data_IF_837085780565
#
_entry.id   IF_837085780565
#
_cell.length_a   1.000
_cell.length_b   1.000
_cell.length_c   1.000
_cell.angle_alpha   90.00
_cell.angle_beta   90.00
_cell.angle_gamma   90.00
#
_symmetry.space_group_name_H-M   'P 1'
#
loop_
_entity.id
_entity.type
_entity.pdbx_description
1 polymer ?
#
# COMPACT_ATOMS: atom_id res chain seq x y z
N UNK A 1 -21.32 -2.21 15.41
CA UNK A 1 -19.90 -2.20 15.18
C UNK A 1 -19.72 -2.23 13.33
N UNK A 2 -19.28 -0.99 12.44
CA UNK A 2 -19.56 -0.94 11.17
C UNK A 2 -18.77 -2.03 10.31
N UNK A 3 -19.25 -1.93 9.10
CA UNK A 3 -18.57 -2.95 8.06
C UNK A 3 -17.18 -2.76 7.98
N UNK A 4 -16.94 -1.12 7.56
CA UNK A 4 -15.74 -0.46 7.36
C UNK A 4 -14.64 -0.68 7.86
N UNK A 5 -15.45 -0.75 10.13
CA UNK A 5 -14.35 -0.73 10.82
C UNK A 5 -13.37 -2.19 10.86
N UNK A 6 -14.46 -3.00 11.19
CA UNK A 6 -13.99 -4.77 10.73
C UNK A 6 -12.97 -4.90 9.53
N UNK A 7 -12.83 -4.28 8.72
CA UNK A 7 -12.11 -4.42 7.24
C UNK A 7 -10.66 -3.57 7.76
N UNK A 8 -10.85 -2.79 8.33
CA UNK A 8 -10.08 -1.62 8.31
C UNK A 8 -8.55 -2.66 10.14
N UNK A 9 -9.58 -3.10 11.06
CA UNK A 9 -8.62 -4.12 11.82
C UNK A 9 -8.36 -5.04 11.24
N UNK A 10 -8.58 -5.57 10.09
CA UNK A 10 -8.38 -6.89 9.46
C UNK A 10 -7.05 -6.68 8.71
N UNK A 11 -6.75 -5.39 7.83
CA UNK A 11 -5.58 -5.00 7.28
C UNK A 11 -4.52 -4.47 8.63
N UNK A 12 -4.97 -3.81 9.38
CA UNK A 12 -3.54 -3.18 10.24
C UNK A 12 -3.35 -4.71 11.21
N UNK A 13 -3.91 -6.05 11.12
CA UNK A 13 -3.72 -7.09 11.86
C UNK A 13 -2.88 -7.99 10.77
N UNK A 14 -2.75 -7.95 9.36
CA UNK A 14 -2.51 -8.59 8.46
C UNK A 14 -1.13 -7.50 8.50
N UNK A 15 -0.91 -6.20 8.46
CA UNK A 15 0.30 -5.65 8.43
C UNK A 15 1.36 -6.10 9.33
N UNK A 16 0.50 -6.28 10.82
CA UNK A 16 1.43 -6.64 12.00
C UNK A 16 1.92 -8.15 11.70
N UNK A 17 1.00 -8.81 11.58
CA UNK A 17 1.77 -10.15 10.93
C UNK A 17 2.84 -10.51 10.29
N UNK A 18 3.34 -9.53 9.45
CA UNK A 18 4.72 -9.24 8.71
C UNK A 18 5.87 -9.34 9.85
N UNK A 19 5.42 -9.12 10.82
CA UNK A 19 6.92 -9.23 11.66
C UNK A 19 7.18 -10.52 12.57
N UNK A 20 6.09 -10.95 11.73
CA UNK A 20 6.34 -12.92 12.12
C UNK A 20 7.30 -13.51 11.29
N UNK A 21 7.46 -12.99 9.78
CA UNK A 21 8.64 -13.32 8.60
C UNK A 21 9.83 -13.08 9.05
N UNK A 22 10.49 -14.21 9.02
CA UNK A 22 12.10 -14.36 9.43
C UNK A 22 12.88 -13.90 7.81
N UNK A 23 13.87 -14.06 8.29
CA UNK A 23 14.77 -14.13 6.58
C UNK A 23 14.32 -15.47 6.41
N UNK A 24 14.41 -15.29 4.87
CA UNK A 24 14.53 -16.77 3.74
C UNK A 24 12.99 -16.68 4.11
N UNK A 25 11.75 -15.57 4.58
CA UNK A 25 10.65 -16.47 4.30
C UNK A 25 10.02 -16.97 2.98
N UNK A 26 10.40 -16.72 1.93
CA UNK A 26 9.89 -17.08 0.83
C UNK A 26 10.60 -18.28 0.13
N UNK A 27 11.78 -18.92 0.90
CA UNK A 27 13.05 -19.85 0.61
C UNK A 27 13.31 -19.43 -0.72
N UNK A 28 13.37 -18.05 -1.55
CA UNK A 28 14.61 -17.18 -2.53
C UNK A 28 14.91 -16.29 -1.74
N UNK A 29 15.36 -15.77 -0.57
CA UNK A 29 15.89 -15.13 -0.03
C UNK A 29 15.69 -13.87 0.47
N UNK A 30 14.30 -13.94 0.96
CA UNK A 30 13.40 -12.54 1.34
C UNK A 30 14.01 -12.27 2.51
N UNK A 31 14.11 -11.04 2.31
CA UNK A 31 14.59 -10.18 3.98
C UNK A 31 13.11 -9.84 4.52
N UNK A 32 13.92 -10.35 6.23
CA UNK A 32 12.73 -9.79 7.10
C UNK A 32 12.56 -8.41 7.57
N UNK A 33 11.17 -7.78 7.39
CA UNK A 33 10.67 -6.66 7.60
C UNK A 33 10.50 -6.14 8.74
N UNK A 34 11.07 -4.70 8.67
CA UNK A 34 11.45 -3.73 10.18
C UNK A 34 10.10 -3.49 10.63
N UNK A 35 9.87 -3.25 11.72
CA UNK A 35 9.04 -2.92 12.40
C UNK A 35 8.41 -1.48 12.22
N UNK A 36 9.52 -0.62 11.42
CA UNK A 36 9.58 0.47 11.15
C UNK A 36 8.49 0.76 10.03
N UNK A 37 8.84 -0.03 8.76
CA UNK A 37 8.73 -0.29 7.63
C UNK A 37 6.98 -0.90 7.77
N UNK A 38 6.52 -1.64 8.91
CA UNK A 38 5.18 -2.01 9.02
C UNK A 38 4.59 -0.84 10.05
N UNK A 39 5.30 0.23 10.53
CA UNK A 39 4.36 0.97 10.95
C UNK A 39 4.18 2.38 9.97
N UNK A 40 5.42 2.24 9.25
CA UNK A 40 4.59 3.71 8.10
C UNK A 40 3.69 2.75 7.40
N UNK A 41 3.39 1.47 6.95
CA UNK A 41 2.48 1.30 6.30
C UNK A 41 0.78 1.04 6.91
N UNK A 42 1.22 0.84 8.24
CA UNK A 42 -0.07 1.46 9.16
C UNK A 42 -0.57 2.66 9.04
N UNK A 43 0.46 3.50 9.46
CA UNK A 43 0.69 4.76 8.99
C UNK A 43 -0.23 5.76 8.14
N UNK A 44 -0.23 5.27 6.89
CA UNK A 44 -0.15 5.68 5.49
C UNK A 44 -1.54 4.98 5.34
N UNK A 45 -1.97 3.41 5.74
CA UNK A 45 -3.39 3.40 5.60
C UNK A 45 -4.19 3.83 6.35
N UNK A 46 -3.83 4.00 7.54
CA UNK A 46 -4.85 4.93 9.25
C UNK A 46 -5.05 6.34 8.39
N UNK A 47 -4.10 6.99 7.46
CA UNK A 47 -4.33 8.01 7.06
C UNK A 47 -5.07 8.43 5.70
N UNK A 48 -5.17 6.80 4.96
CA UNK A 48 -6.03 7.09 3.73
C UNK A 48 -7.46 6.28 4.07
N UNK A 49 -7.58 5.90 5.05
CA UNK A 49 -8.95 5.41 5.53
C UNK A 49 -10.06 6.63 6.53
N UNK A 50 -8.91 7.87 7.31
CA UNK A 50 -9.32 8.77 7.75
C UNK A 50 -10.08 9.53 6.57
N UNK A 51 -9.16 9.96 5.64
CA UNK A 51 -9.20 10.82 4.43
C UNK A 51 -10.76 10.95 3.98
N UNK A 52 -10.04 9.45 3.54
CA UNK A 52 -11.22 9.21 2.30
C UNK A 52 -12.08 7.59 2.68
N UNK A 53 -13.01 7.93 3.23
CA UNK A 53 -13.55 6.91 4.12
C UNK A 53 -14.76 5.65 3.36
N UNK A 54 -14.79 6.20 2.14
CA UNK A 54 -15.40 5.58 0.46
C UNK A 54 -14.50 5.19 0.15
N UNK A 55 -13.03 5.03 0.23
CA UNK A 55 -12.34 4.45 -0.64
C UNK A 55 -12.43 2.74 -0.53
N UNK A 56 -12.13 1.80 -1.12
CA UNK A 56 -11.63 0.55 -1.59
C UNK A 56 -10.51 -0.05 -0.19
N UNK A 57 -11.02 -0.86 0.25
CA UNK A 57 -10.30 -1.84 1.09
C UNK A 57 -9.09 -2.29 0.23
N UNK A 58 -7.59 -1.99 0.32
CA UNK A 58 -6.56 -2.41 -0.13
C UNK A 58 -6.10 -3.85 0.40
N UNK A 59 -5.52 -4.66 -0.92
CA UNK A 59 -4.70 -5.85 -0.51
C UNK A 59 -2.89 -5.13 -0.13
N UNK A 60 -2.40 -6.02 1.16
CA UNK A 60 -1.58 -5.51 1.38
C UNK A 60 -0.61 -6.86 1.00
N UNK A 61 0.35 -7.24 1.07
CA UNK A 61 1.56 -7.93 0.92
C UNK A 61 3.47 -8.01 1.78
N UNK A 62 3.55 -8.70 2.01
CA UNK A 62 4.81 -7.95 2.29
C UNK A 62 6.24 -8.40 0.67
N UNK A 63 6.69 -7.50 0.75
CA UNK A 63 7.82 -7.96 -0.68
C UNK A 63 9.23 -7.87 -0.07
N UNK A 64 9.90 -8.97 -1.23
CA UNK A 64 10.96 -9.91 -1.15
C UNK A 64 12.61 -9.03 -0.33
N UNK A 65 12.49 -7.69 -0.56
CA UNK A 65 13.21 -6.82 -0.11
C UNK A 65 13.27 -6.63 0.93
N UNK A 66 11.96 -6.38 1.97
CA UNK A 66 11.46 -5.92 3.11
C UNK A 66 10.51 -4.52 3.22
N UNK A 67 10.44 -4.44 2.07
CA UNK A 67 9.54 -3.76 1.51
C UNK A 67 7.47 -4.14 1.71
N UNK A 68 6.91 -3.02 1.89
CA UNK A 68 5.50 -3.68 2.00
C UNK A 68 4.59 -2.83 0.60
N UNK A 69 4.24 -3.87 0.04
CA UNK A 69 3.20 -3.63 -1.77
C UNK A 69 1.95 -3.21 -0.56
N UNK A 70 1.26 -2.17 -1.36
CA UNK A 70 -0.12 -1.75 -0.70
C UNK A 70 -1.14 -1.65 -2.17
N UNK A 71 -2.01 -2.67 -2.61
CA UNK A 71 -2.82 -2.30 -3.85
C UNK A 71 -4.06 -1.81 -3.57
N UNK A 72 -4.68 -1.11 -4.48
CA UNK A 72 -5.78 -0.45 -3.89
C UNK A 72 -6.84 -0.35 -5.48
N UNK A 73 -7.85 -1.30 -5.74
CA UNK A 73 -8.58 -1.27 -6.84
C UNK A 73 -9.52 -0.69 -6.76
N UNK A 74 -10.19 -0.07 -8.14
CA UNK A 74 -11.29 1.09 -8.30
C UNK A 74 -11.86 0.86 -9.71
N UNK A 75 -12.91 -0.21 -9.99
CA UNK A 75 -13.30 -0.10 -11.33
C UNK A 75 -12.19 -0.16 -12.04
N UNK A 76 -11.78 0.08 -13.04
CA UNK A 76 -10.82 -0.55 -14.03
C UNK A 76 -9.03 0.13 -13.34
N UNK A 77 -9.10 0.82 -12.16
CA UNK A 77 -8.42 1.58 -11.65
C UNK A 77 -7.67 0.82 -10.73
N UNK A 78 -6.28 0.54 -10.70
CA UNK A 78 -5.40 -0.19 -9.71
C UNK A 78 -4.34 1.18 -9.11
N UNK A 79 -3.84 1.04 -7.85
CA UNK A 79 -2.23 1.67 -7.54
C UNK A 79 -2.22 1.13 -6.85
N UNK A 80 -0.99 0.87 -6.91
CA UNK A 80 0.16 0.40 -6.48
C UNK A 80 1.49 0.74 -5.98
N UNK A 81 1.26 0.92 -4.42
CA UNK A 81 2.38 1.42 -3.29
C UNK A 81 3.22 0.42 -2.65
N UNK A 82 4.88 0.58 -3.07
CA UNK A 82 5.97 -0.23 -2.24
C UNK A 82 6.25 0.80 -1.55
N UNK A 83 6.03 0.06 -0.12
CA UNK A 83 5.92 1.04 1.02
C UNK A 83 7.71 0.92 1.11
N UNK A 84 8.42 2.23 1.43
CA UNK A 84 10.30 1.94 1.87
C UNK A 84 10.33 0.86 2.53
N UNK A 85 11.82 0.20 2.64
CA UNK A 85 12.66 -0.31 3.60
C UNK A 85 12.79 1.32 4.18
N UNK A 86 13.28 1.02 5.72
CA UNK A 86 13.87 1.78 6.97
C UNK A 86 14.91 3.40 6.12
N UNK A 87 14.66 3.98 6.74
CA UNK A 87 15.07 5.48 6.74
C UNK A 87 15.61 5.87 4.81
N UNK A 88 14.95 5.06 4.40
CA UNK A 88 14.20 5.87 3.12
C UNK A 88 12.66 6.61 2.90
N UNK A 89 12.90 7.79 2.61
CA UNK A 89 11.20 9.04 2.16
C UNK A 89 10.91 8.62 1.12
N UNK A 90 11.43 8.01 -0.14
CA UNK A 90 10.83 8.01 -1.22
C UNK A 90 10.11 6.58 -1.14
N UNK A 91 8.87 6.90 -1.56
CA UNK A 91 7.69 5.63 -2.11
C UNK A 91 8.02 5.64 -4.13
N UNK A 92 7.82 4.36 -3.98
CA UNK A 92 7.09 4.20 -4.98
C UNK A 92 5.80 4.03 -5.31
N UNK A 93 5.35 4.12 -6.53
CA UNK A 93 3.91 3.71 -6.98
C UNK A 93 3.99 3.61 -8.51
N UNK A 94 2.67 3.24 -8.76
CA UNK A 94 2.18 2.43 -10.45
C UNK A 94 1.04 2.74 -10.15
N UNK A 95 -0.04 3.25 -11.25
CA UNK A 95 -1.09 3.68 -11.17
C UNK A 95 -1.27 2.50 -12.67
N UNK A 96 -2.52 1.89 -12.97
CA UNK A 96 -2.78 1.40 -13.98
C UNK A 96 -4.45 1.91 -14.13
N UNK A 97 -4.49 1.88 -14.83
CA UNK A 97 -5.59 2.21 -15.78
C UNK A 97 -6.16 1.64 -17.27
N UNK A 98 -7.10 0.58 -17.25
CA UNK A 98 -7.93 -0.16 -17.83
C UNK A 98 -9.08 0.49 -18.64
N UNK A 99 -9.12 1.36 -19.34
CA UNK A 99 -10.59 1.93 -20.04
C UNK A 99 -10.27 1.08 -21.29
N UNK A 100 -11.60 0.58 -21.49
CA UNK A 100 -11.82 0.33 -23.05
C UNK A 100 -11.08 -0.72 -23.70
N UNK A 101 -10.03 -1.80 -22.79
CA UNK A 101 -8.90 -2.23 -22.87
C UNK A 101 -7.69 -1.68 -23.73
N UNK A 102 -7.29 -0.11 -23.47
CA UNK A 102 -6.11 0.54 -23.50
C UNK A 102 -6.00 0.25 -22.14
N UNK A 103 -4.55 -0.03 -21.42
CA UNK A 103 -3.46 0.09 -20.77
C UNK A 103 -2.60 0.81 -20.58
N UNK A 104 -3.20 2.19 -19.73
CA UNK A 104 -1.86 3.26 -19.60
C UNK A 104 -1.39 2.88 -17.83
N UNK A 105 0.19 3.90 -18.34
CA UNK A 105 0.49 3.10 -16.90
C UNK A 105 1.22 4.62 -16.73
N UNK A 106 1.25 4.35 -15.08
CA UNK A 106 2.48 5.85 -14.68
C UNK A 106 2.68 4.95 -13.15
N UNK A 107 4.10 5.72 -13.32
CA UNK A 107 5.12 4.88 -12.43
C UNK A 107 6.01 6.29 -12.11
N UNK A 108 6.37 6.39 -10.55
CA UNK A 108 6.84 7.43 -9.98
C UNK A 108 7.49 7.19 -8.77
N UNK A 109 8.33 8.03 -7.66
CA UNK A 109 8.46 8.44 -6.72
C UNK A 109 7.77 9.24 -5.65
N UNK A 110 7.37 8.92 -4.97
CA UNK A 110 6.54 9.75 -3.79
C UNK A 110 7.18 10.54 -2.73
N UNK A 111 7.80 11.72 -2.53
CA UNK A 111 8.66 11.56 -1.02
C UNK A 111 7.40 11.98 -0.11
N UNK A 112 7.95 10.77 1.27
CA UNK A 112 6.92 11.24 2.55
C UNK A 112 5.81 10.39 2.41
N UNK A 113 5.15 10.56 3.03
CA UNK A 113 3.34 10.07 3.37
C UNK A 113 2.53 11.04 2.92
N UNK A 114 2.54 12.33 3.09
CA UNK A 114 1.81 13.40 2.50
C UNK A 114 2.35 13.09 0.72
N UNK A 115 3.73 12.74 0.09
CA UNK A 115 3.66 13.15 -1.02
C UNK A 115 2.44 11.82 -1.62
N UNK A 116 2.83 10.36 -0.93
CA UNK A 116 1.81 9.31 -1.40
C UNK A 116 0.44 9.65 -1.06
N UNK A 117 -0.43 10.36 0.04
CA UNK A 117 -1.44 10.92 0.06
C UNK A 117 -1.98 11.64 -0.96
N UNK A 118 -1.17 12.68 -1.64
CA UNK A 118 -1.65 13.29 -2.88
C UNK A 118 -1.36 12.35 -4.07
N UNK A 119 -0.66 11.62 -4.34
CA UNK A 119 -0.96 10.39 -5.67
C UNK A 119 -2.02 9.39 -5.25
N UNK A 120 -2.89 9.28 -4.33
CA UNK A 120 -3.52 8.26 -3.69
C UNK A 120 -5.25 9.56 -4.01
N UNK A 121 -5.30 10.72 -3.80
CA UNK A 121 -6.35 11.26 -3.99
C UNK A 121 -6.24 11.80 -5.43
N UNK A 122 -5.24 11.94 -6.49
CA UNK A 122 -5.46 11.69 -7.75
C UNK A 122 -5.97 10.68 -7.97
N UNK A 123 -5.04 9.49 -7.96
CA UNK A 123 -6.14 7.90 -8.15
C UNK A 123 -7.43 8.30 -7.85
N UNK A 124 -7.57 8.39 -6.69
CA UNK A 124 -9.25 7.91 -6.18
C UNK A 124 -10.41 9.25 -7.12
N UNK A 125 -9.86 10.77 -7.58
CA UNK A 125 -10.68 11.34 -8.11
C UNK A 125 -10.85 10.76 -9.45
N UNK A 126 -9.91 10.09 -10.01
CA UNK A 126 -10.19 10.01 -11.69
C UNK A 126 -11.33 8.60 -11.84
N UNK A 127 -12.86 9.54 -12.26
CA UNK A 127 -14.13 8.61 -12.83
C UNK A 127 -13.45 7.92 -14.54
#
# INVERSE_FOLDING_TARGET
>A
MSRNKLFSENVIAQLKSFSKLEDNWDSYGASKISWSTIANAIEFFMRVVDRYPNSPIPFVSPYPDGRIHVEWQKFSKELHHLIPKDNSNYFIYRIINRKEGVLKEYYDKAIGIDGMLKIFSIWDSYE
#
